data_IF_360886581214
#
_entry.id   IF_360886581214
#
_cell.length_a   1.000
_cell.length_b   1.000
_cell.length_c   1.000
_cell.angle_alpha   90.00
_cell.angle_beta   90.00
_cell.angle_gamma   90.00
#
_symmetry.space_group_name_H-M   'P 1'
#
loop_
_entity.id
_entity.type
_entity.pdbx_description
1 polymer ?
#
# COMPACT_ATOMS: atom_id res chain seq x y z
N UNK A 1 -7.10 -4.87 -36.41
CA UNK A 1 -5.55 -4.28 -35.89
C UNK A 1 -6.36 -2.89 -34.60
N UNK A 2 -6.02 -3.35 -33.94
CA UNK A 2 -6.08 -2.43 -32.74
C UNK A 2 -5.00 -1.02 -32.48
N UNK A 3 -5.44 0.01 -32.89
CA UNK A 3 -5.00 0.89 -33.17
C UNK A 3 -3.71 1.57 -31.75
N UNK A 4 -3.06 1.89 -31.82
CA UNK A 4 -2.23 3.05 -30.78
C UNK A 4 -3.26 3.75 -29.74
N UNK A 5 -3.97 3.07 -28.67
CA UNK A 5 -4.70 4.07 -27.51
C UNK A 5 -6.14 3.15 -27.46
N UNK A 6 -6.36 2.24 -27.45
CA UNK A 6 -7.07 1.29 -27.00
C UNK A 6 -7.06 0.94 -25.88
N UNK A 7 -7.80 1.66 -24.97
CA UNK A 7 -8.23 1.67 -23.47
C UNK A 7 -9.22 0.61 -23.50
N UNK A 8 -10.20 0.04 -23.97
CA UNK A 8 -11.05 -1.13 -23.98
C UNK A 8 -10.32 -2.40 -24.71
N UNK A 9 -10.65 -3.48 -23.43
CA UNK A 9 -10.31 -4.46 -23.50
C UNK A 9 -11.91 -5.56 -23.59
N UNK A 10 -11.73 -6.48 -24.29
CA UNK A 10 -13.16 -7.65 -23.90
C UNK A 10 -12.95 -8.09 -22.79
N UNK A 11 -13.47 -8.35 -22.40
CA UNK A 11 -13.88 -9.08 -21.12
C UNK A 11 -14.25 -11.00 -21.79
N UNK A 12 -14.33 -11.55 -20.59
CA UNK A 12 -14.29 -12.97 -21.17
C UNK A 12 -15.93 -13.39 -21.48
N UNK A 13 -16.77 -12.80 -21.07
CA UNK A 13 -18.16 -12.49 -21.18
C UNK A 13 -18.45 -11.76 -22.95
N UNK A 14 -17.50 -11.41 -23.27
CA UNK A 14 -17.88 -10.00 -24.50
C UNK A 14 -17.79 -8.71 -23.82
N UNK A 15 -18.14 -8.21 -22.94
CA UNK A 15 -18.08 -7.18 -22.59
C UNK A 15 -16.97 -6.29 -22.40
N UNK A 16 -17.18 -4.48 -23.42
CA UNK A 16 -15.95 -4.32 -23.24
C UNK A 16 -15.56 -3.21 -22.12
N UNK A 17 -14.26 -3.58 -21.64
CA UNK A 17 -14.09 -3.30 -20.54
C UNK A 17 -12.46 -1.97 -20.48
N UNK A 18 -13.17 -0.70 -20.03
CA UNK A 18 -12.11 0.52 -19.90
C UNK A 18 -10.75 -0.15 -18.92
N UNK A 19 -9.75 -0.49 -19.69
CA UNK A 19 -8.41 -0.95 -18.47
C UNK A 19 -7.88 0.50 -17.69
N UNK A 20 -7.96 1.28 -17.91
CA UNK A 20 -6.94 2.80 -18.18
C UNK A 20 -8.55 3.07 -17.24
N UNK A 21 -10.11 3.39 -16.44
CA UNK A 21 -10.48 3.71 -15.65
C UNK A 21 -10.59 2.69 -14.80
N UNK A 22 -10.25 1.21 -15.14
CA UNK A 22 -10.61 0.25 -13.93
C UNK A 22 -9.26 -0.06 -13.04
N UNK A 23 -8.18 0.14 -14.06
CA UNK A 23 -6.73 0.73 -13.04
C UNK A 23 -6.97 1.56 -11.64
N UNK A 24 -7.50 2.82 -12.32
CA UNK A 24 -7.70 4.14 -11.73
C UNK A 24 -8.29 3.79 -10.47
N UNK A 25 -9.76 3.21 -10.73
CA UNK A 25 -10.54 2.62 -9.50
C UNK A 25 -9.94 1.47 -8.65
N UNK A 26 -9.66 0.51 -9.24
CA UNK A 26 -8.59 -0.04 -8.14
C UNK A 26 -7.61 0.10 -7.89
N UNK A 27 -6.74 1.33 -8.09
CA UNK A 27 -5.95 2.27 -7.05
C UNK A 27 -6.42 2.96 -6.00
N UNK A 28 -7.51 3.40 -6.21
CA UNK A 28 -8.60 4.31 -5.61
C UNK A 28 -9.30 3.71 -4.41
N UNK A 29 -9.33 2.27 -4.99
CA UNK A 29 -10.17 0.76 -3.66
C UNK A 29 -8.96 0.73 -2.94
N UNK A 30 -7.35 0.39 -3.34
CA UNK A 30 -6.14 0.32 -2.51
C UNK A 30 -5.64 1.23 -1.86
N UNK A 31 -6.29 2.23 -2.52
CA UNK A 31 -5.68 3.58 -1.50
C UNK A 31 -6.30 3.77 -0.30
N UNK A 32 -7.35 3.45 -0.14
CA UNK A 32 -8.54 3.71 0.77
C UNK A 32 -8.72 2.94 1.76
N UNK A 33 -7.76 1.50 1.75
CA UNK A 33 -7.74 0.62 2.70
C UNK A 33 -6.60 0.99 4.21
N UNK A 34 -7.19 1.41 5.18
CA UNK A 34 -6.17 1.52 6.26
C UNK A 34 -6.31 0.61 7.26
N UNK A 35 -5.00 0.80 7.67
CA UNK A 35 -5.23 -0.14 9.37
C UNK A 35 -5.13 0.87 10.20
N UNK A 36 -5.58 1.16 11.81
CA UNK A 36 -5.16 1.69 12.88
C UNK A 36 -4.24 0.86 13.87
N UNK A 37 -2.62 1.02 13.90
CA UNK A 37 -2.21 0.25 14.72
C UNK A 37 -1.43 1.08 15.65
N UNK A 38 -0.42 1.36 16.04
CA UNK A 38 1.10 1.82 16.85
C UNK A 38 2.22 1.30 16.05
N UNK A 39 3.20 1.76 16.03
CA UNK A 39 4.33 1.58 15.20
C UNK A 39 4.93 0.45 15.56
N UNK A 40 4.71 -0.32 16.53
CA UNK A 40 5.23 -1.62 17.40
C UNK A 40 4.10 -2.56 17.04
N UNK A 41 2.84 -2.25 16.68
CA UNK A 41 1.83 -3.37 16.42
C UNK A 41 1.90 -3.27 14.85
N UNK A 42 2.29 -1.90 13.95
CA UNK A 42 2.48 -2.28 12.69
C UNK A 42 3.57 -3.18 12.80
N UNK A 43 4.88 -3.06 13.11
CA UNK A 43 5.68 -4.26 13.05
C UNK A 43 5.67 -5.50 12.96
N UNK A 44 4.38 -5.83 13.97
CA UNK A 44 4.06 -6.94 14.57
C UNK A 44 3.47 -7.52 13.36
N UNK A 45 1.97 -6.95 12.93
CA UNK A 45 1.49 -6.91 11.89
C UNK A 45 2.17 -7.09 10.32
N UNK A 46 2.96 -6.19 10.21
CA UNK A 46 4.17 -6.73 8.79
C UNK A 46 4.30 -8.17 9.30
N UNK A 47 5.28 -8.57 9.89
CA UNK A 47 5.69 -9.29 10.27
C UNK A 47 4.50 -10.72 10.58
N UNK A 48 3.93 -10.52 10.85
CA UNK A 48 2.35 -12.01 11.17
C UNK A 48 1.99 -11.97 9.65
N UNK A 49 2.28 -11.02 9.35
CA UNK A 49 0.67 -11.23 7.56
C UNK A 49 1.21 -11.16 6.02
N UNK A 50 3.19 -10.78 6.29
CA UNK A 50 3.32 -10.99 5.16
C UNK A 50 5.37 -11.31 5.40
N UNK A 51 5.49 -11.92 6.36
CA UNK A 51 7.23 -11.53 6.64
C UNK A 51 7.19 -10.95 6.86
N UNK A 52 7.64 -9.59 6.79
CA UNK A 52 8.19 -8.53 6.63
C UNK A 52 8.88 -7.73 7.56
N UNK A 53 10.19 -8.55 8.30
CA UNK A 53 10.86 -7.96 9.51
C UNK A 53 11.64 -6.41 9.64
N UNK A 54 10.68 -5.69 9.81
CA UNK A 54 10.42 -4.14 10.44
C UNK A 54 10.41 -3.85 11.23
N UNK A 55 11.34 -3.50 12.16
CA UNK A 55 11.43 -3.23 13.57
C UNK A 55 10.65 -1.74 13.83
N UNK A 56 9.97 -1.56 14.66
CA UNK A 56 9.46 -0.30 15.48
C UNK A 56 10.33 0.75 15.17
N UNK A 57 11.10 0.80 15.04
CA UNK A 57 12.12 2.14 15.11
C UNK A 57 12.26 2.54 13.48
N UNK A 58 12.24 1.76 12.46
CA UNK A 58 12.00 1.64 11.50
C UNK A 58 10.77 2.24 10.90
N UNK A 59 9.65 2.32 11.41
CA UNK A 59 8.32 2.32 11.12
C UNK A 59 8.21 4.11 11.59
N UNK A 60 8.55 4.40 13.08
CA UNK A 60 8.85 6.11 13.11
C UNK A 60 9.59 6.40 12.49
N UNK A 61 10.73 5.98 12.05
CA UNK A 61 11.62 6.72 11.23
C UNK A 61 10.88 6.84 9.50
N UNK A 62 10.05 6.37 9.04
CA UNK A 62 9.40 6.68 8.06
C UNK A 62 8.34 7.30 8.26
N UNK A 63 7.70 7.34 9.31
CA UNK A 63 7.17 8.59 9.82
C UNK A 63 7.64 9.79 9.72
N UNK A 64 8.83 9.89 10.81
CA UNK A 64 9.37 11.29 10.93
C UNK A 64 9.82 11.35 9.98
N UNK A 65 10.28 11.14 8.63
CA UNK A 65 10.59 11.34 7.44
C UNK A 65 9.75 11.31 6.33
N UNK A 66 8.35 11.69 6.75
CA UNK A 66 7.51 11.35 5.79
C UNK A 66 7.06 10.62 4.82
N UNK A 67 7.68 9.89 4.39
CA UNK A 67 7.42 8.53 3.89
C UNK A 67 5.98 7.92 3.90
N UNK A 68 5.08 8.14 4.54
CA UNK A 68 3.98 7.44 4.77
C UNK A 68 2.88 8.98 4.70
N UNK A 69 2.93 9.15 3.21
CA UNK A 69 2.36 10.76 3.73
C UNK A 69 0.57 10.93 4.11
N UNK A 70 -0.07 9.31 3.57
CA UNK A 70 -1.09 9.42 3.83
C UNK A 70 -1.51 8.66 5.54
N UNK A 71 -0.05 8.89 6.30
CA UNK A 71 -0.68 8.69 7.74
C UNK A 71 -1.02 9.70 8.49
N UNK A 72 -2.28 9.24 8.88
CA UNK A 72 -3.04 10.30 10.36
C UNK A 72 -2.33 9.82 11.88
N UNK A 73 -2.32 10.70 12.50
CA UNK A 73 -2.10 10.77 14.02
C UNK A 73 -3.44 10.17 14.30
N UNK A 74 -4.17 9.32 15.46
CA UNK A 74 -4.85 9.19 15.81
C UNK A 74 -5.52 9.24 17.52
N UNK A 75 -4.89 8.71 18.50
CA UNK A 75 -4.54 9.17 19.96
C UNK A 75 -3.39 7.61 20.39
N UNK A 76 -2.99 8.07 21.62
CA UNK A 76 -2.47 6.95 22.55
C UNK A 76 -1.17 6.82 21.56
N UNK A 77 -0.63 7.14 20.46
CA UNK A 77 0.35 6.85 19.98
C UNK A 77 0.19 5.82 18.25
N UNK A 78 -1.14 5.96 18.52
CA UNK A 78 -1.26 4.63 17.34
C UNK A 78 -1.52 5.95 15.84
N UNK A 79 -1.74 5.09 15.26
CA UNK A 79 -1.56 5.58 13.73
C UNK A 79 -2.86 5.54 12.89
N UNK A 80 -3.24 5.70 11.93
CA UNK A 80 -3.82 5.33 10.61
C UNK A 80 -2.62 5.06 9.69
N UNK A 81 -2.38 4.24 9.21
CA UNK A 81 -1.61 3.46 7.94
C UNK A 81 -1.89 3.22 7.12
N UNK A 82 -1.96 3.70 5.13
CA UNK A 82 -2.35 3.16 4.27
C UNK A 82 -1.70 2.27 3.86
N UNK A 83 -2.40 0.34 3.56
CA UNK A 83 -1.58 -0.58 3.50
C UNK A 83 -0.84 -0.80 2.67
N UNK A 84 -1.11 -0.04 1.50
CA UNK A 84 -0.39 0.07 -0.10
C UNK A 84 1.14 0.86 0.26
N UNK A 85 1.41 1.76 0.98
CA UNK A 85 2.09 2.64 1.43
C UNK A 85 3.28 1.95 2.64
N UNK A 86 3.00 1.52 3.68
CA UNK A 86 3.73 0.76 3.73
C UNK A 86 4.58 -0.80 3.89
N UNK A 87 3.53 -1.61 2.99
CA UNK A 87 3.66 -2.92 2.06
C UNK A 87 5.15 -2.55 1.03
N UNK A 88 5.00 -0.90 0.49
CA UNK A 88 5.54 -0.80 -0.88
C UNK A 88 7.37 -0.43 0.32
N UNK A 89 7.47 0.23 1.64
CA UNK A 89 8.37 0.63 2.43
C UNK A 89 8.71 -1.02 2.56
N UNK A 90 7.99 -1.77 3.16
CA UNK A 90 8.41 -3.09 3.74
C UNK A 90 9.13 -3.52 2.41
N UNK A 91 8.73 -3.82 1.53
CA UNK A 91 9.28 -4.18 -0.03
C UNK A 91 10.88 -4.06 -0.34
N UNK A 92 10.66 -2.77 -0.08
CA UNK A 92 12.08 -1.80 -0.60
C UNK A 92 13.09 -1.97 0.73
N UNK A 93 13.05 -2.17 1.78
CA UNK A 93 13.78 -2.57 2.66
C UNK A 93 13.84 -4.06 3.72
N UNK A 94 13.28 -5.10 2.92
CA UNK A 94 13.74 -6.22 3.21
C UNK A 94 15.33 -6.68 1.68
N UNK A 95 15.31 -6.07 1.17
CA UNK A 95 16.20 -5.99 -0.04
C UNK A 95 17.86 -5.58 0.49
N UNK A 96 17.81 -4.88 2.09
CA UNK A 96 19.04 -4.50 2.41
C UNK A 96 19.27 -5.86 3.84
N UNK A 97 19.61 -6.57 3.42
CA UNK A 97 20.81 -8.43 4.07
C UNK A 97 21.74 -8.07 3.52
N UNK A 98 22.69 -7.16 3.69
CA UNK A 98 24.61 -7.86 3.47
C UNK A 98 24.80 -5.89 3.75
#
# INVERSE_FOLDING_TARGET
>A
MAAKGEALRLCKCGDPVNMAELREQSQAEAESIHLTKTPAGMSQWLKGNYGYEVSRKRISNWLNRGKLPSSRPVDDGYREFNIREILALAMGSSGHSA
#
